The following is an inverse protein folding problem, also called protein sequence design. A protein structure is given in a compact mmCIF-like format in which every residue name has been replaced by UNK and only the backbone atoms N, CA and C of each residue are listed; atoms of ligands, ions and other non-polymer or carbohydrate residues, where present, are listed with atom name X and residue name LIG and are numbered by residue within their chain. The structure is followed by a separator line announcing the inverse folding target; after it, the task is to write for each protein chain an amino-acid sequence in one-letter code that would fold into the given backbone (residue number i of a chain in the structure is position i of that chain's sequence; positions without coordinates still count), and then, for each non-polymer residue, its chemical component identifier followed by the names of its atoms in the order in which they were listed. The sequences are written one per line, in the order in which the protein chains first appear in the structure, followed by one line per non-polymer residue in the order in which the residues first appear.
data_IF_997628186930
#
_entry.id   IF_997628186930
#
_cell.length_a   1.000
_cell.length_b   1.000
_cell.length_c   1.000
_cell.angle_alpha   90.00
_cell.angle_beta   90.00
_cell.angle_gamma   90.00
#
_symmetry.space_group_name_H-M   'P 1'
#
loop_
_entity.id
_entity.type
_entity.pdbx_description
1 polymer ?
#
# COMPACT_ATOMS: atom_id res chain seq x y z
N UNK A 1 -3.39 12.68 11.36
CA UNK A 1 -4.03 11.57 11.61
C UNK A 1 -5.43 11.95 11.26
N UNK A 2 -5.95 12.65 11.93
CA UNK A 2 -7.33 13.02 12.57
C UNK A 2 -8.51 12.57 11.40
N UNK A 3 -7.67 13.53 10.34
CA UNK A 3 -8.53 12.81 9.09
C UNK A 3 -8.51 11.20 7.96
N UNK A 4 -8.11 10.53 9.42
CA UNK A 4 -8.04 9.17 8.72
C UNK A 4 -6.66 8.55 7.71
N UNK A 5 -5.67 9.09 7.41
CA UNK A 5 -4.56 8.84 6.99
C UNK A 5 -4.16 8.49 7.50
N UNK A 6 -3.51 7.12 7.32
CA UNK A 6 -2.14 6.22 7.98
C UNK A 6 -0.82 7.09 8.05
N UNK A 7 -0.52 7.98 7.26
CA UNK A 7 0.33 8.47 6.94
C UNK A 7 2.04 7.69 7.38
N UNK A 8 2.16 6.44 7.51
CA UNK A 8 3.29 5.71 8.21
C UNK A 8 4.67 6.76 7.51
N UNK A 9 4.47 5.89 5.47
CA UNK A 9 5.66 6.41 5.05
C UNK A 9 6.37 8.20 5.56
N UNK A 10 5.56 9.11 5.34
CA UNK A 10 5.42 10.52 5.80
C UNK A 10 6.50 10.37 6.58
N UNK A 11 5.32 10.01 8.21
CA UNK A 11 6.09 9.75 9.28
C UNK A 11 7.77 9.08 9.66
N UNK A 12 7.83 7.97 8.92
CA UNK A 12 8.84 7.55 8.85
C UNK A 12 9.74 8.38 8.42
N UNK A 13 9.78 8.98 7.56
CA UNK A 13 10.89 9.96 6.69
C UNK A 13 11.43 11.55 7.44
N UNK A 14 9.96 12.06 8.13
CA UNK A 14 10.01 13.04 8.75
C UNK A 14 10.91 12.39 10.07
N UNK A 15 10.51 11.47 11.12
CA UNK A 15 11.81 10.81 11.77
C UNK A 15 13.08 11.05 11.22
N UNK A 16 13.34 10.65 10.16
CA UNK A 16 14.49 10.24 9.81
C UNK A 16 15.46 11.71 9.53
N UNK A 17 14.23 12.78 8.80
CA UNK A 17 14.53 14.06 8.62
C UNK A 17 15.14 14.98 9.82
N UNK A 18 14.37 14.47 11.05
CA UNK A 18 14.65 15.14 12.18
C UNK A 18 16.42 14.48 12.72
N UNK A 19 16.00 13.39 12.89
CA UNK A 19 17.58 12.84 12.81
C UNK A 19 18.68 13.45 12.23
N UNK A 20 18.90 13.35 10.56
CA UNK A 20 19.53 14.14 10.10
C UNK A 20 19.81 15.99 10.39
N UNK A 21 18.75 16.38 10.88
CA UNK A 21 19.28 17.96 11.65
C UNK A 21 19.77 18.23 12.67
N UNK A 22 19.86 17.39 13.79
CA UNK A 22 20.32 16.73 14.64
C UNK A 22 21.75 16.56 14.59
N UNK A 23 22.26 15.52 13.67
CA UNK A 23 23.61 15.15 13.34
C UNK A 23 24.28 16.47 12.55
N UNK A 24 23.51 17.05 11.62
CA UNK A 24 24.14 18.45 11.36
C UNK A 24 24.21 19.23 11.94
N UNK A 25 24.00 19.53 13.43
CA UNK A 25 23.19 20.46 13.99
C UNK A 25 22.63 22.08 13.35
N UNK A 26 21.95 21.53 12.27
CA UNK A 26 21.20 22.63 11.93
C UNK A 26 19.82 22.88 12.35
N UNK A 27 19.44 24.29 13.28
CA UNK A 27 18.57 24.91 13.63
C UNK A 27 17.27 24.90 12.88
N UNK A 28 17.76 25.02 11.60
CA UNK A 28 16.52 25.66 10.86
C UNK A 28 16.60 24.65 9.46
N UNK A 29 15.15 24.51 8.95
CA UNK A 29 15.08 24.07 7.41
C UNK A 29 15.57 24.82 6.49
N UNK A 30 16.92 24.71 5.58
CA UNK A 30 16.79 24.85 4.15
C UNK A 30 16.27 23.99 3.07
N UNK A 31 16.60 25.23 2.47
CA UNK A 31 16.29 24.17 1.10
C UNK A 31 17.62 23.33 0.57
N UNK A 32 18.73 23.60 0.77
CA UNK A 32 20.31 22.92 1.15
C UNK A 32 19.59 21.78 1.76
N UNK A 33 19.89 21.88 3.03
CA UNK A 33 19.71 20.73 3.77
C UNK A 33 18.16 19.86 3.46
N UNK A 34 17.35 20.07 2.61
CA UNK A 34 16.07 19.80 2.91
C UNK A 34 16.83 18.95 1.29
N UNK A 35 17.23 19.10 0.45
CA UNK A 35 18.00 18.46 -0.81
C UNK A 35 18.92 17.60 -0.20
N UNK A 36 20.04 17.67 0.60
CA UNK A 36 20.88 16.77 1.08
C UNK A 36 20.85 15.79 1.63
N UNK A 37 19.51 15.69 2.71
CA UNK A 37 18.72 14.62 3.24
C UNK A 37 17.71 14.07 1.67
N UNK A 38 17.38 14.24 1.41
CA UNK A 38 16.68 13.96 0.35
C UNK A 38 17.64 12.93 -0.60
N UNK A 39 18.75 13.35 -1.39
CA UNK A 39 19.48 12.19 -2.08
C UNK A 39 20.59 12.25 -1.23
N UNK A 40 21.15 11.90 -0.18
CA UNK A 40 21.36 11.07 1.10
C UNK A 40 21.42 9.66 0.50
N UNK A 41 20.59 9.01 0.59
CA UNK A 41 20.97 7.42 0.11
C UNK A 41 20.80 7.23 -1.68
N UNK A 42 22.22 7.19 -1.67
CA UNK A 42 22.65 7.31 -3.60
C UNK A 42 21.86 5.34 -3.83
N UNK A 43 21.75 4.47 -3.05
CA UNK A 43 21.04 3.46 -3.68
C UNK A 43 19.54 3.29 -3.78
N UNK A 44 19.25 3.83 -3.84
CA UNK A 44 17.87 4.12 -3.68
C UNK A 44 17.14 4.75 -5.14
N UNK A 45 16.19 4.53 -5.70
CA UNK A 45 15.36 4.76 -7.05
C UNK A 45 15.07 6.31 -6.75
N UNK A 46 15.24 7.39 -7.48
CA UNK A 46 15.06 8.67 -7.87
C UNK A 46 13.47 9.52 -7.39
N UNK A 47 12.65 8.21 -7.58
CA UNK A 47 11.31 8.10 -6.58
C UNK A 47 11.52 8.63 -5.60
N UNK A 48 12.28 7.91 -4.67
CA UNK A 48 12.36 7.97 -3.28
C UNK A 48 12.85 9.32 -2.63
N UNK A 49 13.87 9.74 -3.77
CA UNK A 49 14.35 11.39 -3.16
C UNK A 49 13.06 11.82 -3.44
N UNK A 50 12.56 12.04 -4.39
CA UNK A 50 11.26 13.40 -4.73
C UNK A 50 10.28 12.99 -3.18
N UNK A 51 10.30 11.54 -3.12
CA UNK A 51 9.52 11.30 -2.09
C UNK A 51 9.47 12.34 -0.73
N UNK A 52 11.00 11.80 -0.44
CA UNK A 52 11.82 12.21 1.01
C UNK A 52 11.75 14.03 0.88
N UNK A 53 11.98 14.88 -0.19
CA UNK A 53 11.62 16.11 -0.38
C UNK A 53 10.20 16.56 -0.50
N UNK A 54 9.67 15.72 -0.82
CA UNK A 54 7.93 16.04 -0.57
C UNK A 54 7.37 16.00 0.72
N UNK A 55 8.23 15.06 1.58
CA UNK A 55 8.24 15.02 2.94
C UNK A 55 8.37 16.33 4.02
N UNK A 56 9.32 16.48 3.70
CA UNK A 56 10.24 17.64 4.26
C UNK A 56 9.72 19.23 3.74
N UNK A 57 9.11 19.05 2.28
CA UNK A 57 8.63 20.43 2.10
C UNK A 57 7.29 20.18 2.89
N UNK A 58 6.20 19.63 2.46
CA UNK A 58 5.07 19.28 3.52
C UNK A 58 5.22 19.94 5.15
N UNK A 59 6.10 19.20 5.67
CA UNK A 59 6.91 19.80 6.73
C UNK A 59 7.03 21.04 7.09
N UNK A 60 7.80 21.59 6.30
CA UNK A 60 8.36 23.03 6.10
C UNK A 60 7.30 24.08 6.21
N UNK A 61 6.17 23.67 5.12
CA UNK A 61 4.89 24.23 5.01
C UNK A 61 4.44 25.22 6.48
N UNK A 62 4.64 23.57 6.85
CA UNK A 62 3.50 24.01 8.40
C UNK A 62 4.50 24.65 9.32
N UNK A 63 5.75 24.07 9.42
CA UNK A 63 6.58 24.94 10.10
C UNK A 63 7.05 26.87 9.70
N UNK A 64 7.12 26.96 8.53
CA UNK A 64 7.09 28.05 8.36
C UNK A 64 6.00 29.30 8.85
N UNK A 65 4.79 28.83 9.21
CA UNK A 65 3.78 29.65 9.87
C UNK A 65 4.39 29.75 11.47
N UNK A 66 4.89 29.00 12.05
CA UNK A 66 5.85 29.64 13.83
C UNK A 66 7.24 30.42 12.85
N UNK A 67 8.11 29.68 12.26
CA UNK A 67 9.28 30.18 12.33
C UNK A 67 9.81 30.51 10.78
N UNK A 68 9.50 31.92 10.19
CA UNK A 68 9.75 32.48 9.18
C UNK A 68 11.00 31.89 8.68
N UNK A 69 12.06 31.46 9.44
CA UNK A 69 13.49 31.78 9.03
C UNK A 69 13.28 29.70 8.36
N UNK A 70 11.97 29.56 8.00
CA UNK A 70 11.66 28.15 7.45
C UNK A 70 11.75 28.22 5.73
N UNK A 71 12.93 27.52 5.32
CA UNK A 71 12.57 27.88 3.71
C UNK A 71 11.96 26.69 3.50
N UNK A 72 10.86 27.05 2.38
CA UNK A 72 9.83 25.83 1.94
C UNK A 72 10.46 25.34 0.46
N UNK A 73 10.97 24.12 0.47
CA UNK A 73 11.77 23.89 -0.49
C UNK A 73 11.01 24.05 -1.89
N UNK A 74 11.44 24.55 -2.99
CA UNK A 74 10.34 24.98 -4.34
C UNK A 74 10.07 23.66 -4.79
N UNK A 75 9.02 23.39 -6.17
CA UNK A 75 8.79 22.48 -6.77
C UNK A 75 9.60 22.17 -7.81
N UNK A 76 9.84 21.12 -8.27
CA UNK A 76 10.85 20.80 -9.33
C UNK A 76 12.33 20.22 -9.25
N UNK A 77 12.87 20.96 -8.30
CA UNK A 77 14.15 20.69 -7.70
C UNK A 77 15.18 19.32 -7.87
N UNK A 78 14.20 18.00 -7.38
CA UNK A 78 14.12 16.91 -8.13
C UNK A 78 13.70 16.23 -9.84
N UNK A 79 14.28 15.69 -11.12
CA UNK A 79 13.61 15.79 -11.52
C UNK A 79 12.98 14.33 -11.67
N UNK A 80 12.40 13.88 -11.35
CA UNK A 80 11.32 12.94 -11.11
C UNK A 80 9.57 12.51 -11.81
N UNK A 81 9.54 12.16 -12.38
CA UNK A 81 7.77 12.42 -12.55
C UNK A 81 7.85 10.71 -12.93
N UNK A 82 7.36 10.10 -12.34
CA UNK A 82 7.07 8.60 -12.49
C UNK A 82 6.39 7.94 -13.72
N UNK A 83 6.92 7.53 -14.49
CA UNK A 83 5.83 7.25 -16.09
C UNK A 83 4.50 6.61 -15.23
N UNK A 84 3.48 6.93 -15.82
CA UNK A 84 2.31 6.04 -15.32
C UNK A 84 2.37 4.94 -16.08
N UNK A 85 2.24 3.98 -15.41
CA UNK A 85 2.42 2.29 -16.14
C UNK A 85 1.22 1.65 -16.44
N UNK A 86 1.01 1.40 -17.45
CA UNK A 86 -0.52 0.97 -18.19
C UNK A 86 -0.98 0.34 -17.40
N UNK A 87 -2.03 -0.22 -16.89
CA UNK A 87 -2.64 -1.86 -15.76
C UNK A 87 -2.53 -2.74 -16.80
N UNK A 88 -1.55 -3.38 -16.73
CA UNK A 88 -1.94 -4.96 -17.45
C UNK A 88 -3.14 -5.24 -16.58
N UNK A 89 -4.38 -5.41 -17.80
CA UNK A 89 -5.70 -6.52 -17.74
C UNK A 89 -5.08 -8.01 -18.44
N UNK A 90 -5.22 -8.67 -16.99
CA UNK A 90 -5.59 -10.04 -17.51
C UNK A 90 -6.78 -10.59 -18.37
N UNK A 91 -6.75 -11.44 -19.11
CA UNK A 91 -7.66 -11.78 -20.16
C UNK A 91 -7.63 -13.56 -19.34
N UNK A 92 -9.44 -13.58 -19.77
CA UNK A 92 -10.16 -14.66 -18.67
C UNK A 92 -9.31 -15.76 -19.05
N UNK A 93 -8.60 -15.90 -19.98
CA UNK A 93 -7.45 -17.53 -20.05
C UNK A 93 -6.52 -17.55 -19.26
N UNK A 94 -5.72 -16.05 -19.25
CA UNK A 94 -4.94 -15.94 -18.16
C UNK A 94 -5.03 -16.26 -16.72
N UNK A 95 -6.08 -15.51 -16.30
CA UNK A 95 -6.87 -15.86 -15.27
C UNK A 95 -6.80 -17.47 -14.82
N UNK A 96 -7.53 -18.00 -15.70
CA UNK A 96 -7.77 -19.95 -15.84
C UNK A 96 -6.23 -20.47 -14.89
N UNK A 97 -5.29 -19.26 -16.37
CA UNK A 97 -3.83 -20.60 -16.25
C UNK A 97 -2.90 -19.94 -14.53
N UNK A 98 -3.01 -18.72 -14.49
CA UNK A 98 -3.09 -18.30 -13.12
C UNK A 98 -3.47 -18.97 -11.82
N UNK A 99 -4.55 -19.40 -12.07
CA UNK A 99 -5.47 -20.34 -10.91
C UNK A 99 -5.13 -21.99 -11.09
N UNK A 100 -5.01 -22.09 -12.26
CA UNK A 100 -4.28 -23.48 -12.88
C UNK A 100 -2.81 -23.32 -11.81
N UNK A 101 -1.77 -22.50 -12.11
CA UNK A 101 -0.27 -22.87 -11.55
C UNK A 101 -0.49 -22.76 -10.29
N UNK A 102 -1.40 -21.82 -9.49
CA UNK A 102 -1.35 -22.17 -8.10
C UNK A 102 -1.84 -22.79 -7.47
N UNK A 103 -2.68 -23.84 -7.93
CA UNK A 103 -2.84 -25.26 -7.23
C UNK A 103 -1.57 -26.49 -8.04
N UNK A 104 -0.92 -25.90 -8.65
CA UNK A 104 0.01 -26.80 -9.09
C UNK A 104 1.59 -26.66 -8.64
N UNK A 105 1.50 -25.43 -7.52
CA UNK A 105 2.32 -25.01 -6.64
C UNK A 105 3.02 -26.35 -5.74
N UNK A 106 4.60 -26.34 -5.64
CA UNK A 106 4.85 -27.68 -4.97
C UNK A 106 4.81 -27.09 -3.80
N UNK A 107 3.85 -28.27 -2.92
CA UNK A 107 3.82 -28.26 -1.58
C UNK A 107 3.65 -29.14 -0.58
N UNK A 108 4.59 -30.19 0.22
CA UNK A 108 4.11 -30.93 0.30
C UNK A 108 3.39 -30.55 2.33
N UNK A 109 2.73 -31.08 1.86
CA UNK A 109 1.95 -31.03 3.63
C UNK A 109 1.59 -29.31 4.07
N UNK A 110 1.39 -28.79 2.83
CA UNK A 110 1.15 -27.23 3.15
C UNK A 110 -0.15 -26.44 1.98
N UNK A 111 -0.97 -25.62 2.80
CA UNK A 111 -1.91 -25.37 2.52
C UNK A 111 -1.68 -24.20 1.42
N UNK A 112 -0.62 -23.77 1.15
CA UNK A 112 0.03 -22.87 0.20
C UNK A 112 -0.76 -22.99 -1.38
N UNK A 113 -1.26 -24.17 -2.04
CA UNK A 113 -1.87 -23.97 -3.28
C UNK A 113 -2.93 -23.43 -3.06
N UNK A 114 -3.22 -23.98 -2.65
CA UNK A 114 -5.21 -23.61 -2.05
C UNK A 114 -5.27 -22.22 -1.39
N UNK A 115 -4.42 -21.71 -0.94
CA UNK A 115 -4.17 -20.43 -0.23
C UNK A 115 -4.04 -19.41 -1.44
N UNK A 116 -3.10 -19.27 -2.49
CA UNK A 116 -2.84 -18.75 -3.62
C UNK A 116 -4.20 -19.02 -4.32
N UNK A 117 -4.66 -20.08 -4.73
CA UNK A 117 -5.37 -20.30 -5.82
C UNK A 117 -6.65 -19.97 -5.44
N UNK A 118 -7.35 -19.44 -3.98
CA UNK A 118 -8.62 -19.07 -3.27
C UNK A 118 -8.31 -17.39 -3.10
N UNK A 119 -7.25 -16.94 -3.04
CA UNK A 119 -6.81 -15.53 -3.04
C UNK A 119 -7.14 -14.90 -4.65
N UNK A 120 -6.27 -15.43 -5.87
CA UNK A 120 -6.34 -15.00 -6.92
C UNK A 120 -7.69 -15.12 -7.47
N UNK A 121 -8.41 -16.28 -6.85
CA UNK A 121 -9.61 -16.02 -7.68
C UNK A 121 -10.79 -15.16 -7.02
N UNK A 122 -10.16 -14.98 -5.47
CA UNK A 122 -11.23 -13.89 -5.04
C UNK A 122 -10.95 -12.38 -5.42
N UNK A 123 -10.10 -12.36 -5.85
CA UNK A 123 -9.25 -10.80 -6.21
C UNK A 123 -9.66 -10.74 -7.64
N UNK A 124 -9.71 -11.94 -8.51
CA UNK A 124 -10.25 -11.72 -10.08
C UNK A 124 -11.88 -11.75 -10.16
N UNK A 125 -12.92 -12.04 -9.48
CA UNK A 125 -14.04 -11.48 -9.11
C UNK A 125 -14.89 -10.71 -8.24
N UNK A 126 -13.72 -10.27 -7.65
CA UNK A 126 -14.38 -9.04 -6.57
C UNK A 126 -14.02 -7.58 -6.67
N UNK A 127 -12.42 -7.85 -7.18
CA UNK A 127 -11.90 -6.65 -7.55
C UNK A 127 -11.33 -5.54 -6.03
N UNK A 128 -11.54 -6.70 -4.55
CA UNK A 128 -10.55 -6.41 -3.68
C UNK A 128 -9.37 -5.33 -3.86
N UNK A 129 -9.03 -5.24 -3.15
CA UNK A 129 -7.34 -4.95 -2.97
C UNK A 129 -7.06 -5.91 -2.24
N UNK A 130 -5.68 -6.34 -2.21
CA UNK A 130 -4.52 -7.51 -2.23
C UNK A 130 -4.68 -6.96 -0.37
N UNK A 131 -4.61 -5.93 0.55
CA UNK A 131 -4.75 -6.09 1.86
C UNK A 131 -6.28 -5.93 2.42
N UNK A 132 -7.04 -6.04 1.42
CA UNK A 132 -8.55 -6.32 2.08
C UNK A 132 -8.75 -7.59 1.92
N UNK A 133 -8.18 -8.93 0.99
CA UNK A 133 -8.46 -10.10 0.63
C UNK A 133 -7.43 -10.50 1.79
N UNK A 134 -6.12 -9.96 2.12
CA UNK A 134 -5.65 -10.53 3.08
C UNK A 134 -5.94 -10.06 4.63
N UNK A 135 -6.51 -9.55 4.65
CA UNK A 135 -6.95 -9.39 6.43
C UNK A 135 -8.41 -9.96 6.24
N UNK A 136 -8.96 -10.46 5.30
CA UNK A 136 -10.62 -11.25 5.25
C UNK A 136 -10.51 -12.17 6.79
N UNK A 137 -10.98 -12.03 7.33
CA UNK A 137 -11.81 -12.50 8.54
C UNK A 137 -12.97 -14.23 8.02
N UNK A 138 -13.36 -14.67 8.79
CA UNK A 138 -14.69 -15.38 8.93
C UNK A 138 -16.03 -15.07 9.20
N UNK A 139 -15.35 -14.18 10.21
CA UNK A 139 -17.26 -13.12 10.97
C UNK A 139 -17.38 -11.90 9.78
N UNK A 140 -16.81 -12.08 8.57
CA UNK A 140 -17.11 -11.01 7.43
C UNK A 140 -17.79 -11.68 6.46
N UNK A 141 -17.54 -12.33 6.38
CA UNK A 141 -18.42 -12.96 5.55
C UNK A 141 -20.21 -13.67 5.71
N UNK A 142 -20.93 -13.13 5.60
CA UNK A 142 -22.44 -13.72 5.60
C UNK A 142 -22.72 -14.77 4.60
N UNK A 143 -22.64 -15.77 5.17
CA UNK A 143 -22.64 -17.30 4.57
C UNK A 143 -24.12 -17.37 4.10
N UNK A 144 -24.99 -17.05 4.56
CA UNK A 144 -26.66 -17.36 4.05
C UNK A 144 -26.76 -16.51 2.91
N UNK A 145 -26.58 -14.66 3.15
CA UNK A 145 -26.58 -13.68 2.15
C UNK A 145 -25.81 -14.16 1.24
N UNK A 146 -24.74 -14.76 0.97
CA UNK A 146 -23.13 -14.25 0.31
C UNK A 146 -22.81 -13.38 -0.14
N UNK A 147 -22.22 -12.80 1.14
CA UNK A 147 -21.91 -10.84 1.34
C UNK A 147 -20.56 -11.05 1.95
N UNK A 148 -20.10 -10.34 1.25
CA UNK A 148 -18.42 -9.82 2.07
C UNK A 148 -18.40 -8.65 2.45
N UNK A 149 -18.21 -7.99 3.94
CA UNK A 149 -18.60 -7.06 4.49
C UNK A 149 -16.59 -6.42 4.66
N UNK A 150 -16.41 -5.43 4.14
CA UNK A 150 -14.95 -4.96 3.61
C UNK A 150 -14.89 -3.77 5.00
N UNK A 151 -14.12 -4.00 5.91
CA UNK A 151 -14.22 -2.88 6.71
C UNK A 151 -12.74 -2.33 6.64
N UNK A 152 -12.74 -0.93 7.50
CA UNK A 152 -11.76 0.03 7.00
C UNK A 152 -10.92 -0.14 6.21
N UNK A 153 -11.55 0.32 5.19
CA UNK A 153 -11.32 0.36 3.42
C UNK A 153 -10.62 1.34 3.50
N UNK A 154 -10.14 2.13 2.78
CA UNK A 154 -9.13 3.50 1.78
C UNK A 154 -10.50 4.83 2.53
N UNK A 155 -9.82 5.41 3.58
CA UNK A 155 -10.72 6.30 4.08
C UNK A 155 -11.47 5.58 5.49
N UNK A 156 -11.47 4.66 5.94
CA UNK A 156 -12.02 4.42 7.00
C UNK A 156 -13.57 4.01 6.28
N UNK A 157 -13.85 3.68 5.39
CA UNK A 157 -15.10 3.32 4.55
C UNK A 157 -15.34 1.94 4.84
N UNK A 158 -16.24 1.41 5.17
CA UNK A 158 -17.09 0.05 4.97
C UNK A 158 -17.58 -0.17 4.04
N UNK A 159 -17.67 -1.70 3.04
CA UNK A 159 -18.40 -1.77 1.64
C UNK A 159 -19.11 -3.34 1.92
N UNK A 160 -20.45 -3.21 1.28
CA UNK A 160 -20.45 -4.83 1.35
C UNK A 160 -19.92 -5.42 -0.14
N UNK A 161 -19.60 -6.33 -0.41
CA UNK A 161 -19.55 -7.21 -2.05
C UNK A 161 -19.87 -8.22 -1.92
N UNK A 162 -20.91 -8.68 -2.53
CA UNK A 162 -21.79 -9.70 -3.07
C UNK A 162 -20.67 -10.83 -3.80
N UNK A 163 -21.36 -11.81 -3.29
CA UNK A 163 -20.22 -13.19 -3.30
C UNK A 163 -21.12 -13.85 -4.87
N UNK A 164 -20.93 -14.32 -5.88
CA UNK A 164 -21.36 -15.63 -6.61
C UNK A 164 -21.63 -17.11 -6.04
N UNK A 165 -22.11 -18.06 -6.56
CA UNK A 165 -22.60 -18.71 -5.69
C UNK A 165 -21.27 -20.09 -5.54
N UNK A 166 -20.97 -19.84 -6.44
CA UNK A 166 -19.38 -20.25 -6.55
C UNK A 166 -18.06 -19.98 -6.47
N UNK A 167 -18.14 -18.31 -6.01
CA UNK A 167 -17.33 -18.03 -4.98
C UNK A 167 -17.35 -18.59 -3.65
N UNK A 168 -18.46 -18.42 -2.93
CA UNK A 168 -18.83 -18.68 -1.77
C UNK A 168 -18.44 -20.44 -1.92
N UNK A 169 -19.17 -21.26 -2.74
CA UNK A 169 -18.87 -22.33 -2.85
C UNK A 169 -16.99 -22.93 -2.13
N UNK A 170 -15.92 -21.68 -3.34
CA UNK A 170 -14.50 -22.28 -3.66
C UNK A 170 -14.01 -21.31 -1.98
N UNK A 171 -14.55 -20.55 -1.41
CA UNK A 171 -14.59 -20.01 -0.46
C UNK A 171 -14.42 -20.97 0.79
N UNK A 172 -16.09 -21.40 0.96
CA UNK A 172 -16.36 -22.73 2.32
C UNK A 172 -15.78 -23.92 1.60
N UNK A 173 -14.85 -24.08 1.06
CA UNK A 173 -13.92 -25.36 0.40
C UNK A 173 -12.72 -25.26 0.85
N UNK A 174 -11.69 -23.76 0.67
CA UNK A 174 -10.59 -23.60 1.60
C UNK A 174 -10.77 -23.07 2.88
N UNK A 175 -11.87 -22.84 3.34
CA UNK A 175 -12.18 -22.89 4.75
C UNK A 175 -11.80 -24.19 5.53
N UNK A 176 -12.97 -25.29 5.31
CA UNK A 176 -12.68 -26.11 5.75
C UNK A 176 -11.52 -27.40 5.24
N UNK A 177 -10.69 -27.09 4.46
CA UNK A 177 -9.29 -27.55 5.00
C UNK A 177 -7.97 -26.69 4.93
N UNK A 178 -8.82 -25.28 5.66
CA UNK A 178 -7.63 -24.53 6.59
C UNK A 178 -7.89 -24.59 8.10
N UNK A 179 -8.90 -25.44 8.50
CA UNK A 179 -9.37 -25.23 9.61
C UNK A 179 -9.27 -27.07 10.45
#
# INVERSE_FOLDING_TARGET
RSLGFKLKDHERRLREFVIFLQKKKASRISTLVALQFATQPQSVQPAEWTARLCAVRGFARYRSGDDPATEIPPLGLLPYRPPRARPYLYSEEEIRQLLKAAKNLPATYSLKPWTYHCLFGLLAVTGLRISEALNLQLADVDWSEGILTIQGAKFGKSRLVPLHASTRRALLAYTKRRD
#
